data_IF_973566197597
#
_entry.id   IF_973566197597
#
_cell.length_a   1.000
_cell.length_b   1.000
_cell.length_c   1.000
_cell.angle_alpha   90.00
_cell.angle_beta   90.00
_cell.angle_gamma   90.00
#
_symmetry.space_group_name_H-M   'P 1'
#
loop_
_entity.id
_entity.type
_entity.pdbx_description
1 polymer ?
#
# COMPACT_ATOMS: atom_id res chain seq x y z
N UNK A 1 -7.89 -24.64 40.11
CA UNK A 1 -8.59 -23.72 39.09
C UNK A 1 -8.25 -22.29 39.43
N UNK A 2 -7.07 -21.52 38.92
CA UNK A 2 -6.94 -20.26 39.16
C UNK A 2 -6.79 -20.00 37.77
N UNK A 3 -7.37 -19.19 37.08
CA UNK A 3 -7.68 -18.49 36.04
C UNK A 3 -6.36 -17.78 35.24
N UNK A 4 -5.16 -17.89 34.57
CA UNK A 4 -4.73 -17.13 34.16
C UNK A 4 -5.46 -16.15 32.99
N UNK A 5 -5.14 -14.99 33.41
CA UNK A 5 -5.19 -14.03 32.79
C UNK A 5 -4.49 -14.05 31.22
N UNK A 6 -5.53 -14.23 30.26
CA UNK A 6 -5.15 -13.61 28.93
C UNK A 6 -4.64 -12.18 28.89
N UNK A 7 -3.61 -11.92 28.36
CA UNK A 7 -2.67 -10.76 28.25
C UNK A 7 -3.10 -10.46 26.84
N UNK A 8 -3.43 -8.92 26.47
CA UNK A 8 -3.73 -8.78 25.46
C UNK A 8 -2.99 -8.78 24.70
N UNK A 9 -2.72 -9.68 23.61
CA UNK A 9 -1.37 -9.46 22.78
C UNK A 9 -2.22 -8.34 21.57
N UNK A 10 -1.10 -7.51 21.46
CA UNK A 10 -1.63 -6.41 20.42
C UNK A 10 -0.74 -7.16 19.40
N UNK A 11 -2.15 -7.07 18.54
CA UNK A 11 -1.96 -7.91 16.98
C UNK A 11 -0.78 -6.97 16.30
N UNK A 12 0.25 -7.53 15.54
CA UNK A 12 1.25 -6.64 14.97
C UNK A 12 0.62 -6.31 13.43
N UNK A 13 0.62 -4.96 13.67
CA UNK A 13 -0.07 -4.25 12.35
C UNK A 13 1.05 -4.55 11.38
N UNK A 14 2.34 -3.87 11.69
CA UNK A 14 3.34 -3.93 10.38
C UNK A 14 3.29 -4.90 10.32
N UNK A 15 3.52 -5.01 8.28
CA UNK A 15 4.11 -6.38 8.16
C UNK A 15 5.64 -6.66 7.98
N UNK A 16 6.41 -5.36 8.60
CA UNK A 16 7.62 -5.72 9.00
C UNK A 16 7.71 -6.59 10.21
N UNK A 17 7.26 -5.93 11.24
CA UNK A 17 7.22 -6.49 12.68
C UNK A 17 6.96 -7.82 12.56
N UNK A 18 6.24 -8.31 11.64
CA UNK A 18 4.81 -9.52 11.63
C UNK A 18 6.65 -10.81 10.98
N UNK A 19 7.37 -10.45 10.08
CA UNK A 19 9.01 -10.54 9.02
C UNK A 19 9.72 -10.96 10.80
N UNK A 20 9.83 -9.47 11.35
CA UNK A 20 10.57 -10.13 12.33
C UNK A 20 10.20 -11.12 13.61
N UNK A 21 8.95 -11.06 13.74
CA UNK A 21 8.65 -12.28 14.54
C UNK A 21 8.81 -14.03 13.75
N UNK A 22 8.71 -13.50 12.59
CA UNK A 22 8.61 -15.20 11.97
C UNK A 22 10.47 -15.40 12.44
N UNK A 23 10.97 -14.52 12.33
CA UNK A 23 12.91 -14.84 12.33
C UNK A 23 12.94 -14.98 13.84
N UNK A 24 12.82 -14.56 14.99
CA UNK A 24 12.38 -15.07 16.14
C UNK A 24 11.90 -16.03 16.27
N UNK A 25 11.14 -16.74 15.97
CA UNK A 25 10.35 -17.77 16.11
C UNK A 25 10.78 -18.85 15.22
N UNK A 26 11.40 -18.58 14.02
CA UNK A 26 11.84 -19.85 13.16
C UNK A 26 12.99 -19.49 12.35
N UNK A 27 14.29 -19.41 13.06
CA UNK A 27 15.60 -18.86 12.95
C UNK A 27 16.27 -19.80 11.80
N UNK A 28 15.94 -20.59 11.96
CA UNK A 28 16.53 -21.70 10.73
C UNK A 28 16.23 -21.26 9.53
N UNK A 29 14.73 -21.13 9.67
CA UNK A 29 14.28 -20.55 8.41
C UNK A 29 14.21 -19.52 7.72
N UNK A 30 13.93 -18.65 8.60
CA UNK A 30 13.88 -17.34 8.29
C UNK A 30 15.32 -16.31 8.76
N UNK A 31 15.77 -16.06 8.46
CA UNK A 31 16.76 -14.66 8.08
C UNK A 31 16.79 -12.86 8.60
N UNK A 32 16.55 -12.71 9.90
CA UNK A 32 16.37 -11.06 9.89
C UNK A 32 17.61 -10.03 9.40
N UNK A 33 18.91 -11.05 9.83
CA UNK A 33 20.04 -10.14 9.17
C UNK A 33 20.74 -11.11 8.12
N UNK A 34 20.58 -11.54 7.01
CA UNK A 34 21.80 -12.15 6.44
C UNK A 34 20.97 -12.19 4.66
N UNK A 35 22.17 -13.24 4.18
CA UNK A 35 21.50 -13.77 2.69
C UNK A 35 20.06 -14.46 3.26
N UNK A 36 18.66 -14.31 2.97
CA UNK A 36 17.47 -14.90 3.36
C UNK A 36 17.83 -16.40 2.31
N UNK A 37 17.45 -17.64 3.15
CA UNK A 37 17.56 -18.69 2.38
C UNK A 37 15.81 -19.01 1.74
N UNK A 38 16.09 -19.97 1.14
CA UNK A 38 14.89 -20.38 -0.18
C UNK A 38 14.18 -21.07 0.43
N UNK A 39 12.98 -20.87 0.53
CA UNK A 39 11.89 -21.42 1.42
C UNK A 39 11.04 -22.78 1.01
N UNK A 40 10.43 -23.50 1.36
CA UNK A 40 9.87 -24.72 0.90
C UNK A 40 8.32 -24.02 0.08
N UNK A 41 8.03 -24.80 -0.98
CA UNK A 41 7.03 -24.57 -1.57
C UNK A 41 5.99 -25.08 -0.14
N UNK A 42 4.72 -23.94 -0.45
CA UNK A 42 3.51 -24.25 0.81
C UNK A 42 4.14 -24.45 2.05
N UNK A 43 5.15 -23.34 2.27
CA UNK A 43 5.36 -23.17 3.98
C UNK A 43 4.43 -22.28 4.44
N UNK A 44 3.46 -21.93 3.57
CA UNK A 44 2.61 -21.23 4.63
C UNK A 44 1.60 -21.89 5.29
N UNK A 45 1.20 -23.01 4.61
CA UNK A 45 0.21 -23.63 5.44
C UNK A 45 0.65 -24.80 6.72
N UNK A 46 1.87 -24.82 6.55
CA UNK A 46 2.61 -25.26 7.83
C UNK A 46 2.91 -24.33 8.98
N UNK A 47 3.24 -22.92 8.45
CA UNK A 47 3.10 -21.61 9.25
C UNK A 47 1.65 -20.98 10.11
N UNK A 48 0.67 -21.56 9.44
CA UNK A 48 -0.86 -20.84 9.51
C UNK A 48 -1.28 -22.26 10.83
N UNK A 49 -0.31 -23.39 10.58
CA UNK A 49 -1.04 -24.14 11.29
C UNK A 49 -0.11 -24.03 12.73
N UNK A 50 1.01 -23.84 12.73
CA UNK A 50 2.08 -23.65 14.19
C UNK A 50 2.45 -22.38 14.63
N UNK A 51 0.98 -21.27 13.67
CA UNK A 51 1.00 -20.14 14.32
C UNK A 51 -0.63 -20.25 14.91
N UNK A 52 -1.64 -21.15 14.49
CA UNK A 52 -2.95 -21.16 14.62
C UNK A 52 -3.37 -20.45 16.20
N UNK A 53 -2.19 -20.79 17.02
CA UNK A 53 -2.48 -20.74 18.75
C UNK A 53 -1.77 -19.14 19.03
N UNK A 54 -1.24 -18.65 17.92
CA UNK A 54 -0.27 -17.30 18.07
C UNK A 54 -1.12 -16.10 17.63
N UNK A 55 -2.30 -15.59 18.43
CA UNK A 55 -3.30 -14.37 18.01
C UNK A 55 -2.58 -13.07 17.75
N UNK A 56 -1.11 -13.24 17.75
CA UNK A 56 -0.67 -11.96 17.34
C UNK A 56 -0.52 -12.10 15.58
N UNK A 57 -0.58 -12.74 14.90
CA UNK A 57 -0.22 -12.78 13.52
C UNK A 57 -1.30 -13.62 12.95
N UNK A 58 -2.31 -12.62 11.88
CA UNK A 58 -3.60 -12.92 11.38
C UNK A 58 -3.16 -13.59 9.88
N UNK A 59 -3.55 -14.85 9.41
CA UNK A 59 -3.17 -15.42 7.93
C UNK A 59 -2.99 -14.61 6.85
N UNK A 60 -3.71 -13.38 6.76
CA UNK A 60 -3.50 -12.35 5.99
C UNK A 60 -2.86 -11.57 5.89
N UNK A 61 -2.18 -11.17 6.95
CA UNK A 61 -1.03 -10.45 7.34
C UNK A 61 0.35 -11.52 7.22
N UNK A 62 -0.05 -12.84 7.05
CA UNK A 62 1.48 -13.67 7.26
C UNK A 62 1.68 -13.90 5.73
N UNK A 63 0.51 -14.00 4.87
CA UNK A 63 0.45 -14.27 3.31
C UNK A 63 1.29 -13.04 3.05
N UNK A 64 1.03 -11.40 3.30
CA UNK A 64 1.55 -10.42 2.96
C UNK A 64 3.17 -10.22 3.33
N UNK A 65 3.62 -10.77 4.52
CA UNK A 65 4.59 -11.04 5.55
C UNK A 65 5.34 -11.51 3.75
N UNK A 66 5.08 -13.06 3.62
CA UNK A 66 5.65 -14.05 2.98
C UNK A 66 5.74 -13.16 1.83
N UNK A 67 4.68 -12.80 1.09
CA UNK A 67 5.30 -12.09 -0.17
C UNK A 67 6.32 -10.99 -0.32
N UNK A 68 6.12 -10.07 0.69
CA UNK A 68 7.19 -8.87 1.08
C UNK A 68 8.88 -9.44 1.07
N UNK A 69 8.70 -10.79 2.16
CA UNK A 69 10.20 -11.46 2.26
C UNK A 69 10.27 -11.74 0.79
N UNK A 70 9.73 -12.85 0.05
CA UNK A 70 10.29 -13.19 -1.33
C UNK A 70 10.42 -12.63 -2.06
N UNK A 71 10.14 -11.12 -2.33
CA UNK A 71 10.01 -10.21 -3.40
C UNK A 71 11.42 -9.42 -2.92
N UNK A 72 12.29 -9.72 -1.82
CA UNK A 72 13.23 -8.77 -1.27
C UNK A 72 14.21 -9.05 -2.08
N UNK A 73 15.12 -8.11 -2.48
CA UNK A 73 16.16 -8.32 -3.31
C UNK A 73 17.51 -9.52 -2.38
N UNK A 74 17.82 -9.31 -1.76
CA UNK A 74 17.83 -10.26 -0.65
C UNK A 74 17.56 -11.41 -0.60
N UNK A 75 16.66 -12.45 -1.38
CA UNK A 75 15.71 -13.37 -1.38
C UNK A 75 16.20 -13.73 -2.86
N UNK A 76 15.95 -12.86 -3.74
CA UNK A 76 15.89 -13.24 -5.21
C UNK A 76 17.80 -13.80 -5.43
N UNK A 77 18.39 -12.63 -4.38
CA UNK A 77 19.90 -13.32 -5.15
C UNK A 77 20.55 -14.74 -4.27
N UNK A 78 19.87 -15.14 -3.08
CA UNK A 78 19.88 -16.71 -2.80
C UNK A 78 19.16 -17.73 -3.26
N UNK A 79 17.93 -17.59 -4.34
CA UNK A 79 17.99 -18.28 -5.55
C UNK A 79 19.34 -18.74 -6.54
N UNK A 80 19.87 -19.82 -6.26
CA UNK A 80 21.07 -20.43 -6.97
C UNK A 80 20.68 -21.53 -7.38
N UNK A 81 21.46 -21.69 -8.73
CA UNK A 81 21.51 -23.26 -8.86
C UNK A 81 22.27 -24.04 -8.03
N UNK A 82 21.52 -25.39 -7.37
CA UNK A 82 22.12 -26.49 -6.41
C UNK A 82 22.37 -26.05 -4.89
N UNK A 83 21.11 -24.93 -4.96
CA UNK A 83 20.68 -24.88 -3.19
C UNK A 83 19.35 -25.12 -2.81
N UNK A 84 19.39 -26.05 -2.20
CA UNK A 84 17.86 -26.45 -1.28
C UNK A 84 17.02 -25.86 -0.69
N UNK A 85 15.86 -25.96 -1.10
CA UNK A 85 14.95 -25.14 -0.14
C UNK A 85 14.61 -25.25 1.05
N UNK A 86 14.75 -24.60 2.23
CA UNK A 86 14.51 -25.36 3.44
C UNK A 86 13.46 -25.36 3.87
N UNK A 87 12.75 -25.78 5.20
CA UNK A 87 11.17 -26.09 5.79
C UNK A 87 11.32 -25.13 6.66
N UNK A 88 10.47 -25.31 7.79
CA UNK A 88 10.45 -24.61 8.95
C UNK A 88 11.89 -24.89 10.16
N UNK A 89 11.79 -26.18 10.20
CA UNK A 89 12.91 -26.68 10.94
C UNK A 89 14.73 -26.49 10.75
N UNK A 90 14.49 -26.24 9.45
CA UNK A 90 15.89 -25.77 8.88
C UNK A 90 16.52 -27.16 7.59
N UNK A 91 15.71 -28.27 7.75
CA UNK A 91 15.92 -28.95 6.73
C UNK A 91 15.39 -28.99 5.75
N UNK A 92 16.39 -29.50 4.41
CA UNK A 92 16.22 -29.11 3.19
C UNK A 92 15.16 -30.42 2.70
N UNK A 93 14.14 -29.34 1.74
CA UNK A 93 12.89 -29.98 1.35
C UNK A 93 13.12 -29.70 -0.24
N UNK A 94 13.22 -30.33 -0.86
CA UNK A 94 13.45 -30.20 -2.53
C UNK A 94 14.62 -29.32 -3.15
N UNK A 95 15.03 -29.61 -4.27
CA UNK A 95 16.04 -28.92 -5.27
C UNK A 95 14.81 -27.77 -5.83
N UNK A 96 15.49 -26.45 -6.09
CA UNK A 96 15.70 -25.38 -7.26
C UNK A 96 15.75 -25.67 -8.28
N UNK A 97 14.57 -25.34 -9.33
CA UNK A 97 14.79 -25.88 -10.88
C UNK A 97 15.37 -24.87 -11.12
N UNK A 98 16.26 -25.05 -11.82
CA UNK A 98 16.67 -24.05 -13.08
C UNK A 98 15.89 -23.00 -13.18
N UNK A 99 14.37 -23.32 -14.10
CA UNK A 99 13.72 -22.01 -14.58
C UNK A 99 13.50 -21.30 -13.32
N UNK A 100 13.61 -21.70 -11.64
CA UNK A 100 12.97 -20.64 -10.86
C UNK A 100 14.29 -19.63 -10.50
N UNK A 101 15.49 -20.58 -10.77
CA UNK A 101 16.96 -19.81 -10.85
C UNK A 101 16.88 -18.51 -12.05
N UNK A 102 16.20 -19.17 -13.05
CA UNK A 102 16.43 -17.90 -14.34
C UNK A 102 15.37 -16.80 -14.00
N UNK A 103 14.14 -17.18 -13.69
CA UNK A 103 12.65 -15.74 -13.09
C UNK A 103 13.39 -15.29 -12.05
N UNK A 104 14.39 -15.90 -11.60
CA UNK A 104 14.33 -14.93 -9.62
C UNK A 104 15.57 -13.95 -10.44
N UNK A 105 16.30 -14.28 -11.52
CA UNK A 105 17.77 -13.45 -11.72
C UNK A 105 17.05 -12.00 -12.64
N UNK A 106 16.00 -12.82 -13.21
CA UNK A 106 14.86 -11.88 -14.28
C UNK A 106 14.59 -10.57 -13.51
N UNK A 107 13.68 -11.26 -12.57
CA UNK A 107 12.77 -10.46 -11.57
C UNK A 107 14.18 -9.35 -10.48
N UNK A 108 15.37 -9.70 -9.99
CA UNK A 108 16.68 -8.79 -9.99
C UNK A 108 16.85 -8.48 -10.64
N UNK A 109 17.09 -8.43 -12.01
CA UNK A 109 17.50 -7.07 -12.79
C UNK A 109 16.36 -6.44 -13.10
N UNK A 110 15.15 -6.48 -13.53
CA UNK A 110 14.03 -5.58 -13.46
C UNK A 110 14.08 -4.87 -12.20
N UNK A 111 13.69 -5.26 -11.23
CA UNK A 111 13.63 -4.58 -9.88
C UNK A 111 14.75 -3.70 -9.72
N UNK A 112 16.14 -4.13 -9.66
CA UNK A 112 17.25 -3.13 -9.84
C UNK A 112 17.15 -2.10 -11.05
N UNK A 113 16.70 -2.30 -12.12
CA UNK A 113 16.34 -0.84 -13.29
C UNK A 113 15.57 0.01 -12.91
N UNK A 114 13.97 -0.31 -12.31
CA UNK A 114 12.64 0.12 -12.17
C UNK A 114 13.59 0.74 -10.76
N UNK A 115 14.62 0.90 -9.74
CA UNK A 115 14.84 1.49 -8.69
C UNK A 115 15.81 2.36 -8.75
N UNK A 116 16.84 2.12 -10.28
CA UNK A 116 17.18 3.01 -10.99
C UNK A 116 16.61 4.17 -11.46
N UNK A 117 15.36 3.54 -11.78
CA UNK A 117 14.36 4.28 -12.38
C UNK A 117 13.62 5.80 -11.81
N UNK A 118 13.01 5.20 -10.51
CA UNK A 118 12.82 5.75 -9.91
C UNK A 118 13.63 6.84 -9.09
N UNK A 119 14.85 6.26 -9.13
CA UNK A 119 15.93 7.24 -8.15
C UNK A 119 16.71 8.26 -9.43
N UNK A 120 16.46 7.99 -10.14
CA UNK A 120 17.11 8.86 -11.36
C UNK A 120 15.79 9.96 -11.71
N UNK A 121 14.53 9.64 -11.31
CA UNK A 121 13.21 10.53 -11.21
C UNK A 121 13.06 11.69 -10.20
N UNK A 122 13.74 10.72 -9.16
CA UNK A 122 13.37 11.68 -8.03
C UNK A 122 14.78 12.84 -7.32
N UNK A 123 15.65 12.23 -8.46
CA UNK A 123 17.21 13.24 -8.69
C UNK A 123 16.19 14.82 -8.97
N UNK A 124 16.53 15.69 -7.59
CA UNK A 124 15.94 17.19 -8.04
C UNK A 124 17.00 18.04 -9.30
N UNK A 125 17.05 18.23 -10.08
CA UNK A 125 17.84 19.10 -11.04
C UNK A 125 18.57 20.08 -10.79
N UNK A 126 19.57 19.72 -8.91
CA UNK A 126 20.38 20.54 -8.78
C UNK A 126 21.74 20.09 -9.52
N UNK A 127 22.09 21.34 -10.20
CA UNK A 127 23.55 21.86 -10.14
C UNK A 127 24.97 21.26 -10.10
N UNK A 128 24.89 21.08 -11.35
CA UNK A 128 27.00 20.45 -11.27
C UNK A 128 27.34 22.02 -10.99
N UNK A 129 28.09 21.15 -9.48
CA UNK A 129 28.90 21.62 -8.61
C UNK A 129 29.80 21.09 -7.65
N UNK A 130 30.95 20.55 -8.36
CA UNK A 130 32.20 20.44 -7.94
C UNK A 130 32.14 19.74 -6.59
N UNK A 131 33.36 18.86 -6.62
CA UNK A 131 34.52 17.82 -5.52
C UNK A 131 34.59 18.28 -4.46
N UNK A 132 34.70 17.60 -3.28
CA UNK A 132 36.14 16.94 -2.68
C UNK A 132 35.34 18.10 -1.27
N UNK A 133 35.72 16.95 0.14
CA UNK A 133 36.59 17.63 1.37
C UNK A 133 35.29 19.04 2.10
N UNK A 134 35.12 18.29 3.55
CA UNK A 134 35.45 18.80 4.67
C UNK A 134 34.75 18.46 5.62
N UNK A 135 35.49 17.47 6.76
CA UNK A 135 35.88 17.46 8.06
C UNK A 135 34.47 16.85 8.79
N UNK A 136 34.73 15.99 9.54
CA UNK A 136 34.22 15.71 10.88
C UNK A 136 34.32 16.78 12.17
N UNK A 137 32.81 16.95 12.32
CA UNK A 137 33.21 17.28 14.42
C UNK A 137 31.18 17.72 14.62
N UNK A 138 31.18 16.36 15.30
CA UNK A 138 30.52 16.55 16.91
C UNK A 138 30.33 17.70 17.17
N UNK A 139 28.89 17.19 18.42
CA UNK A 139 28.06 17.68 19.46
C UNK A 139 26.97 18.69 19.37
N UNK A 140 25.77 18.21 19.70
CA UNK A 140 24.90 18.46 20.43
C UNK A 140 24.15 20.00 20.36
N UNK A 141 22.57 19.54 20.54
CA UNK A 141 22.30 21.17 20.92
C UNK A 141 21.04 21.13 20.57
N UNK A 142 20.06 20.52 20.91
CA UNK A 142 18.45 20.89 21.13
C UNK A 142 18.33 22.01 21.71
N UNK A 143 17.12 23.18 21.14
CA UNK A 143 16.00 23.28 22.02
C UNK A 143 15.32 23.91 20.75
N UNK A 144 13.68 23.54 21.19
CA UNK A 144 12.68 24.34 21.25
C UNK A 144 12.35 25.20 19.74
N UNK A 145 11.29 25.25 20.13
CA UNK A 145 10.28 26.51 19.38
C UNK A 145 9.70 26.97 17.48
N UNK A 146 8.30 26.22 17.71
CA UNK A 146 7.63 27.25 16.75
C UNK A 146 7.96 28.37 16.20
N UNK A 147 6.87 29.21 15.55
CA UNK A 147 6.19 29.43 14.01
C UNK A 147 6.50 29.93 13.57
N UNK A 148 6.28 29.88 11.73
CA UNK A 148 6.51 30.68 10.63
C UNK A 148 7.12 30.10 9.58
N UNK A 149 6.47 30.27 8.11
CA UNK A 149 5.13 30.86 7.68
C UNK A 149 5.05 30.77 6.01
N UNK A 150 3.92 30.58 5.57
CA UNK A 150 3.29 30.80 4.38
C UNK A 150 3.66 31.69 3.49
N UNK A 151 4.34 31.88 2.67
CA UNK A 151 4.25 33.05 1.70
C UNK A 151 3.19 33.54 0.73
N UNK A 152 1.92 33.77 1.08
CA UNK A 152 0.77 34.32 0.87
C UNK A 152 1.16 35.89 -0.13
N UNK A 153 0.75 35.51 -1.72
CA UNK A 153 0.07 37.15 -2.39
C UNK A 153 1.10 37.55 -3.55
N UNK A 154 0.29 37.01 -5.36
CA UNK A 154 -0.37 38.05 -5.75
C UNK A 154 -1.14 37.52 -6.28
N UNK A 155 -2.45 38.15 -6.94
CA UNK A 155 -3.20 39.68 -6.74
C UNK A 155 -4.68 39.60 -7.16
N UNK A 156 -5.54 39.53 -6.58
CA UNK A 156 -6.81 39.59 -6.87
C UNK A 156 -7.66 41.09 -7.71
N UNK A 157 -8.29 41.43 -9.08
CA UNK A 157 -10.03 41.33 -8.37
C UNK A 157 -10.92 41.16 -8.88
N UNK A 158 -12.04 41.12 -9.21
CA UNK A 158 -13.08 41.52 -8.19
C UNK A 158 -14.91 42.02 -8.56
N UNK A 159 -15.35 40.88 -8.32
CA UNK A 159 -16.87 41.07 -8.51
C UNK A 159 -17.84 41.06 -9.67
N UNK A 160 -19.15 40.78 -9.96
CA UNK A 160 -20.20 40.99 -8.70
C UNK A 160 -20.79 39.46 -8.65
N UNK A 161 -21.52 39.41 -6.93
CA UNK A 161 -22.39 38.00 -6.39
C UNK A 161 -23.82 38.14 -7.03
N UNK A 162 -24.32 37.28 -6.84
CA UNK A 162 -25.60 37.15 -6.24
C UNK A 162 -25.93 35.98 -5.36
N UNK A 163 -26.85 36.19 -4.93
CA UNK A 163 -27.50 35.33 -3.68
C UNK A 163 -28.02 34.25 -3.72
N UNK A 164 -28.12 32.94 -3.02
CA UNK A 164 -28.76 32.41 -2.40
C UNK A 164 -30.09 31.88 -3.32
N UNK A 165 -30.84 30.83 -3.39
CA UNK A 165 -31.63 30.29 -3.54
C UNK A 165 -31.49 28.59 -3.52
N UNK A 166 -31.74 28.40 -2.11
CA UNK A 166 -32.08 26.61 -1.80
C UNK A 166 -33.55 26.74 -2.93
N UNK A 167 -33.66 25.33 -3.53
CA UNK A 167 -35.26 25.01 -4.07
C UNK A 167 -34.97 23.46 -3.95
N UNK A 168 -35.87 23.49 -3.18
CA UNK A 168 -36.79 22.48 -2.79
C UNK A 168 -37.12 20.97 -3.92
N UNK A 169 -37.14 19.96 -3.31
CA UNK A 169 -37.58 18.57 -4.16
C UNK A 169 -38.99 18.83 -5.07
N UNK A 170 -39.45 19.98 -6.12
CA UNK A 170 -40.15 19.75 -6.21
C UNK A 170 -39.95 20.63 -8.27
N UNK A 171 -38.70 20.47 -8.39
CA UNK A 171 -38.23 21.06 -9.43
C UNK A 171 -37.55 20.16 -10.36
N UNK A 172 -37.25 18.92 -10.16
CA UNK A 172 -36.91 17.89 -11.20
C UNK A 172 -38.09 17.18 -11.25
N UNK A 173 -37.71 17.57 -13.09
CA UNK A 173 -38.60 17.00 -14.15
C UNK A 173 -37.76 15.82 -14.93
N UNK A 174 -38.82 14.78 -15.53
CA UNK A 174 -38.19 13.34 -16.01
C UNK A 174 -37.98 14.26 -17.57
N UNK A 175 -36.68 13.28 -17.75
CA UNK A 175 -36.07 14.12 -18.89
C UNK A 175 -34.94 15.36 -18.62
N UNK A 176 -34.63 15.34 -17.96
CA UNK A 176 -33.71 16.51 -17.13
C UNK A 176 -32.35 16.12 -17.39
N UNK A 177 -31.61 16.82 -18.36
CA UNK A 177 -30.30 16.69 -18.33
C UNK A 177 -29.10 16.91 -17.14
N UNK A 178 -28.77 16.10 -16.65
CA UNK A 178 -28.19 15.95 -15.26
C UNK A 178 -26.60 15.61 -14.85
N UNK A 179 -26.31 16.22 -14.17
CA UNK A 179 -24.28 15.65 -13.96
C UNK A 179 -24.75 14.62 -12.53
N UNK A 180 -24.11 13.54 -12.54
CA UNK A 180 -24.18 12.63 -11.46
C UNK A 180 -22.51 11.92 -10.72
N UNK A 181 -22.27 12.50 -9.67
CA UNK A 181 -21.12 12.32 -9.35
C UNK A 181 -21.04 10.86 -8.92
N UNK A 182 -20.43 10.09 -9.90
CA UNK A 182 -20.05 8.89 -9.56
C UNK A 182 -18.69 8.83 -9.52
N UNK A 183 -18.29 8.55 -7.79
CA UNK A 183 -17.12 8.19 -7.55
C UNK A 183 -16.01 9.16 -7.42
N UNK A 184 -14.63 9.19 -8.62
CA UNK A 184 -14.43 10.64 -8.83
C UNK A 184 -14.65 11.53 -9.85
N UNK A 185 -15.10 11.45 -10.64
CA UNK A 185 -15.65 11.87 -12.08
C UNK A 185 -17.02 12.05 -12.35
N UNK A 186 -17.64 13.03 -12.43
CA UNK A 186 -18.72 13.60 -12.79
C UNK A 186 -19.41 12.84 -14.39
N UNK A 187 -20.39 12.31 -14.45
CA UNK A 187 -20.99 11.95 -16.07
C UNK A 187 -22.08 12.61 -15.86
N UNK A 188 -22.54 12.67 -17.11
CA UNK A 188 -23.67 13.22 -17.99
C UNK A 188 -24.64 12.26 -18.35
N UNK A 189 -26.00 12.39 -17.34
CA UNK A 189 -27.16 11.83 -17.81
C UNK A 189 -28.42 12.47 -17.68
N UNK A 190 -29.12 11.70 -17.69
CA UNK A 190 -31.21 12.00 -17.83
C UNK A 190 -31.98 11.21 -16.87
N UNK A 191 -32.73 11.97 -16.44
CA UNK A 191 -33.45 11.23 -14.86
C UNK A 191 -34.72 10.67 -16.12
N UNK A 192 -34.91 9.08 -15.50
CA UNK A 192 -35.88 8.40 -15.96
C UNK A 192 -37.19 7.96 -14.85
N UNK A 193 -36.68 8.49 -13.21
CA UNK A 193 -37.66 8.25 -12.54
C UNK A 193 -36.69 8.52 -10.86
N UNK A 194 -38.08 9.05 -10.93
CA UNK A 194 -37.59 10.27 -9.44
C UNK A 194 -38.80 9.39 -8.29
N UNK A 195 -38.27 8.69 -7.07
CA UNK A 195 -38.52 8.24 -6.11
C UNK A 195 -37.87 8.76 -4.71
N UNK A 196 -38.78 8.93 -4.14
CA UNK A 196 -39.33 10.10 -3.00
C UNK A 196 -37.38 10.11 -2.39
N UNK A 197 -36.84 9.27 -2.34
CA UNK A 197 -35.24 9.74 -2.24
C UNK A 197 -34.29 9.21 -2.54
N UNK A 198 -34.85 7.64 -4.01
CA UNK A 198 -33.95 7.51 -5.06
C UNK A 198 -34.39 7.90 -5.78
N UNK A 199 -33.10 8.39 -7.20
CA UNK A 199 -33.23 8.92 -8.38
C UNK A 199 -32.57 8.04 -9.21
N UNK A 200 -33.48 7.45 -10.42
CA UNK A 200 -32.76 6.46 -11.78
C UNK A 200 -32.47 7.24 -12.57
N UNK A 201 -31.42 7.50 -12.44
CA UNK A 201 -30.49 8.28 -13.79
C UNK A 201 -29.94 7.29 -14.77
N UNK A 202 -30.39 7.29 -16.25
CA UNK A 202 -30.02 6.57 -17.52
C UNK A 202 -28.90 7.58 -17.83
N UNK A 203 -27.34 7.16 -17.63
CA UNK A 203 -26.20 8.14 -18.54
C UNK A 203 -26.68 7.78 -19.99
N UNK A 204 -25.55 8.68 -20.41
CA UNK A 204 -25.56 8.84 -21.63
C UNK A 204 -24.42 7.14 -22.63
N UNK A 205 -24.24 6.56 -21.61
CA UNK A 205 -23.39 5.42 -21.95
C UNK A 205 -24.51 4.34 -21.89
N UNK A 206 -25.80 4.43 -21.70
CA UNK A 206 -27.04 3.78 -21.87
C UNK A 206 -27.39 2.87 -20.24
N UNK A 207 -25.99 2.63 -19.73
CA UNK A 207 -26.26 2.83 -17.70
C UNK A 207 -27.18 3.18 -17.09
N UNK A 208 -28.06 2.62 -16.23
CA UNK A 208 -28.98 3.00 -15.17
C UNK A 208 -28.81 2.67 -14.49
N UNK A 209 -28.76 4.06 -13.28
CA UNK A 209 -27.97 3.67 -12.20
C UNK A 209 -29.13 4.62 -10.81
N UNK A 210 -29.29 3.96 -10.00
CA UNK A 210 -29.90 4.27 -8.66
C UNK A 210 -28.95 5.30 -7.72
N UNK A 211 -28.93 6.42 -7.94
CA UNK A 211 -28.38 7.49 -7.06
C UNK A 211 -28.83 8.27 -6.05
N UNK A 212 -29.01 8.46 -4.72
CA UNK A 212 -29.68 9.42 -3.82
C UNK A 212 -29.65 11.38 -4.84
N UNK A 213 -30.50 11.69 -4.19
CA UNK A 213 -30.68 13.26 -4.62
C UNK A 213 -29.70 13.60 -4.75
N UNK A 214 -29.05 13.44 -2.98
CA UNK A 214 -27.92 14.20 -2.41
C UNK A 214 -26.72 14.17 -3.30
N UNK A 215 -26.36 13.33 -4.90
CA UNK A 215 -25.48 13.34 -5.54
C UNK A 215 -25.60 14.09 -7.18
N UNK A 216 -26.83 14.54 -6.94
CA UNK A 216 -27.01 15.00 -8.62
C UNK A 216 -27.02 16.31 -8.36
N UNK A 217 -26.69 16.41 -9.16
CA UNK A 217 -25.76 18.08 -10.10
C UNK A 217 -26.64 18.70 -10.73
N UNK A 218 -27.47 19.47 -11.38
CA UNK A 218 -28.44 20.24 -12.38
C UNK A 218 -27.05 21.14 -12.76
#
# INVERSE_FOLDING_TARGET
>A
MILMTTENQTKLSDIKAVIAFLCEKFPNCFSQEGDAKPLKIGLFQELAENLADDERVSKTQLRQALRRYTNSWRYLRSIKEGVQRVDLEGNACGEIDAQHVEHAQQALKESQERAKERKAEQKPKGDKGTSAAHKRSKLKGKPSGAPRSKPEGAKRPAKPRPELKSVEAAALSVDQKVKVQLGRAPADGVVVDINKDDVQVRLDSGMTIKVKASHIRI
#
